data_IF_169304810948
#
_entry.id   IF_169304810948
#
_cell.length_a   1.000
_cell.length_b   1.000
_cell.length_c   1.000
_cell.angle_alpha   90.00
_cell.angle_beta   90.00
_cell.angle_gamma   90.00
#
_symmetry.space_group_name_H-M   'P 1'
#
loop_
_entity.id
_entity.type
_entity.pdbx_description
1 polymer ?
#
# COMPACT_ATOMS: atom_id res chain seq x y z
N UNK A 1 -46.14 -7.76 54.32
CA UNK A 1 -47.54 -6.93 54.03
C UNK A 1 -47.12 -5.85 53.26
N UNK A 2 -46.00 -5.80 51.91
CA UNK A 2 -47.02 -4.88 50.46
C UNK A 2 -47.66 -4.18 51.39
N UNK A 3 -46.78 -2.63 50.24
CA UNK A 3 -46.55 -2.93 48.70
C UNK A 3 -45.95 -1.84 48.08
N UNK A 4 -45.26 -1.56 47.07
CA UNK A 4 -45.15 -0.59 46.08
C UNK A 4 -44.97 0.47 46.00
N UNK A 5 -43.99 1.53 45.20
CA UNK A 5 -43.37 2.85 45.30
C UNK A 5 -42.47 3.12 43.95
N UNK A 6 -42.46 2.09 42.75
CA UNK A 6 -41.51 2.70 41.60
C UNK A 6 -40.69 3.50 41.45
N UNK A 7 -39.48 3.40 40.82
CA UNK A 7 -38.76 3.96 40.00
C UNK A 7 -38.07 3.47 39.22
N UNK A 8 -39.21 3.92 38.10
CA UNK A 8 -38.31 3.62 36.57
C UNK A 8 -37.11 3.58 36.40
N UNK A 9 -36.54 2.54 35.86
CA UNK A 9 -35.10 1.80 34.85
C UNK A 9 -35.05 2.84 33.86
N UNK A 10 -34.50 3.80 33.60
CA UNK A 10 -34.17 3.83 32.13
C UNK A 10 -32.45 3.72 31.83
N UNK A 11 -32.24 2.27 31.36
CA UNK A 11 -30.67 2.54 30.99
C UNK A 11 -30.65 3.04 29.11
N UNK A 12 -29.79 4.28 29.77
CA UNK A 12 -29.25 4.86 29.14
C UNK A 12 -27.94 3.76 27.82
N UNK A 13 -28.38 3.49 27.01
CA UNK A 13 -27.58 3.20 25.96
C UNK A 13 -26.82 4.16 25.22
N UNK A 14 -25.72 4.44 25.08
CA UNK A 14 -25.11 5.50 24.16
C UNK A 14 -24.72 4.78 23.00
N UNK A 15 -25.62 4.58 21.91
CA UNK A 15 -25.25 3.76 20.65
C UNK A 15 -24.05 5.25 20.08
N UNK A 16 -22.67 4.24 19.28
CA UNK A 16 -21.61 4.96 18.98
C UNK A 16 -22.25 5.73 17.43
N UNK A 17 -22.36 7.27 17.43
CA UNK A 17 -22.12 7.97 16.35
C UNK A 17 -21.19 6.84 14.64
N UNK A 18 -21.94 6.74 13.63
CA UNK A 18 -21.04 6.59 12.92
C UNK A 18 -21.67 7.37 11.84
N UNK A 19 -20.64 7.47 11.38
CA UNK A 19 -21.00 8.75 10.17
C UNK A 19 -21.69 8.43 8.92
N UNK A 20 -22.96 9.09 9.28
CA UNK A 20 -23.79 9.34 8.19
C UNK A 20 -23.77 9.54 6.04
N UNK A 21 -22.36 8.94 5.85
CA UNK A 21 -22.07 10.10 4.76
C UNK A 21 -21.86 8.96 3.79
N UNK A 22 -22.01 7.37 3.51
CA UNK A 22 -22.04 6.65 2.73
C UNK A 22 -23.46 5.92 2.05
N UNK A 23 -24.40 6.71 2.45
CA UNK A 23 -25.22 5.97 1.62
C UNK A 23 -25.27 6.56 0.04
N UNK A 24 -24.86 6.48 -0.96
CA UNK A 24 -24.62 6.43 -1.51
C UNK A 24 -25.28 5.12 -2.78
N UNK A 25 -26.78 5.37 -3.40
CA UNK A 25 -27.27 3.97 -4.15
C UNK A 25 -26.02 3.29 -4.55
N UNK A 26 -25.83 1.91 -3.67
CA UNK A 26 -25.40 1.40 -5.03
C UNK A 26 -26.60 0.36 -5.75
N UNK A 27 -26.16 0.53 -6.95
CA UNK A 27 -27.60 -0.09 -7.92
C UNK A 27 -27.50 -1.68 -7.76
N UNK A 28 -28.28 -2.02 -7.14
CA UNK A 28 -28.51 -3.96 -7.15
C UNK A 28 -28.74 -3.89 -8.31
N UNK A 29 -27.56 -4.41 -9.21
CA UNK A 29 -27.55 -5.13 -10.23
C UNK A 29 -28.46 -6.71 -10.09
N UNK A 30 -29.07 -6.27 -10.79
CA UNK A 30 -30.53 -7.36 -11.07
C UNK A 30 -29.57 -8.36 -11.73
N UNK A 31 -29.89 -9.84 -11.11
CA UNK A 31 -29.49 -10.84 -11.52
C UNK A 31 -29.09 -10.74 -13.21
N UNK A 32 -28.18 -11.33 -13.82
CA UNK A 32 -28.12 -11.17 -14.98
C UNK A 32 -28.87 -12.61 -15.58
N UNK A 33 -29.85 -12.27 -16.13
CA UNK A 33 -30.31 -13.30 -17.28
C UNK A 33 -29.24 -14.56 -17.72
N UNK A 34 -29.23 -15.70 -18.06
CA UNK A 34 -28.09 -16.65 -18.38
C UNK A 34 -27.86 -15.84 -19.88
N UNK A 35 -26.67 -16.04 -19.44
CA UNK A 35 -25.50 -15.11 -21.04
C UNK A 35 -26.04 -15.80 -22.41
N UNK A 36 -26.91 -15.97 -22.86
CA UNK A 36 -26.68 -16.12 -24.19
C UNK A 36 -25.90 -15.62 -25.21
N UNK A 37 -25.16 -16.48 -25.81
CA UNK A 37 -23.96 -16.01 -27.23
C UNK A 37 -24.68 -15.42 -27.86
N UNK A 38 -24.24 -14.25 -28.08
CA UNK A 38 -24.61 -12.84 -28.75
C UNK A 38 -23.77 -13.23 -30.02
N UNK A 39 -24.89 -12.37 -31.16
CA UNK A 39 -24.48 -12.81 -32.95
C UNK A 39 -23.63 -11.23 -32.75
N UNK A 40 -22.67 -11.19 -33.95
CA UNK A 40 -22.67 -10.24 -34.24
C UNK A 40 -23.64 -8.86 -34.76
N UNK A 41 -24.19 -9.56 -35.51
CA UNK A 41 -25.58 -9.08 -36.17
C UNK A 41 -26.24 -8.13 -35.34
N UNK A 42 -26.97 -8.48 -34.01
CA UNK A 42 -27.42 -8.01 -32.82
C UNK A 42 -26.55 -7.26 -32.84
N UNK A 43 -25.40 -7.21 -32.52
CA UNK A 43 -24.44 -6.18 -31.59
C UNK A 43 -24.44 -4.44 -32.86
N UNK A 44 -24.31 -5.06 -33.92
CA UNK A 44 -24.19 -4.27 -34.78
C UNK A 44 -25.23 -3.53 -34.80
N UNK A 45 -26.59 -4.00 -35.17
CA UNK A 45 -27.78 -3.35 -35.04
C UNK A 45 -28.14 -2.90 -34.11
N UNK A 46 -27.87 -3.03 -32.47
CA UNK A 46 -27.48 -2.39 -31.31
C UNK A 46 -26.61 -0.77 -31.60
N UNK A 47 -25.53 -1.22 -31.92
CA UNK A 47 -24.64 0.22 -31.74
C UNK A 47 -25.04 1.01 -32.67
N UNK A 48 -25.91 0.71 -34.11
CA UNK A 48 -26.28 1.32 -34.98
C UNK A 48 -27.44 2.15 -34.20
N UNK A 49 -28.61 1.65 -33.83
CA UNK A 49 -29.49 2.28 -33.30
C UNK A 49 -28.91 3.61 -32.05
N UNK A 50 -27.83 3.14 -31.59
CA UNK A 50 -26.92 3.83 -30.83
C UNK A 50 -26.57 5.38 -31.37
N UNK A 51 -26.39 5.50 -32.77
CA UNK A 51 -26.10 6.25 -33.35
C UNK A 51 -24.38 5.84 -33.77
N UNK A 52 -24.23 4.66 -33.32
CA UNK A 52 -22.38 4.07 -33.67
C UNK A 52 -22.22 4.09 -35.45
N UNK A 53 -21.42 4.65 -35.60
CA UNK A 53 -21.53 3.92 -37.30
C UNK A 53 -19.88 2.93 -37.35
N UNK A 54 -20.79 1.56 -37.64
CA UNK A 54 -19.96 0.57 -37.84
C UNK A 54 -19.27 0.23 -38.98
N UNK A 55 -18.22 0.53 -39.93
CA UNK A 55 -17.52 0.10 -40.34
C UNK A 55 -17.76 -1.15 -41.37
N UNK A 56 -18.02 -1.81 -42.56
CA UNK A 56 -18.10 -3.25 -42.67
C UNK A 56 -16.67 -3.31 -43.04
N UNK A 57 -16.08 -4.74 -41.95
CA UNK A 57 -14.65 -4.85 -41.35
C UNK A 57 -14.02 -4.12 -40.79
N UNK A 58 -14.95 -3.13 -39.82
CA UNK A 58 -14.14 -2.30 -38.04
C UNK A 58 -13.61 -4.07 -37.74
N UNK A 59 -12.73 -3.72 -36.56
CA UNK A 59 -11.83 -5.01 -36.12
C UNK A 59 -12.80 -5.36 -34.95
N UNK A 60 -12.37 -6.75 -35.04
CA UNK A 60 -13.54 -7.62 -34.68
C UNK A 60 -14.37 -7.57 -32.88
N UNK A 61 -15.38 -7.90 -32.93
CA UNK A 61 -16.21 -7.32 -31.67
C UNK A 61 -16.18 -8.63 -30.73
N UNK A 62 -15.73 -8.21 -29.53
CA UNK A 62 -16.09 -9.15 -28.12
C UNK A 62 -16.89 -8.73 -27.20
N UNK A 63 -17.30 -9.81 -26.47
CA UNK A 63 -18.07 -9.35 -25.34
C UNK A 63 -17.74 -8.79 -23.56
N UNK A 64 -18.10 -7.20 -23.17
CA UNK A 64 -17.02 -7.88 -21.41
C UNK A 64 -18.14 -7.73 -20.75
N UNK A 65 -17.63 -8.62 -20.05
CA UNK A 65 -19.10 -9.11 -18.79
C UNK A 65 -17.92 -9.32 -17.48
N UNK A 66 -18.90 -8.67 -16.67
CA UNK A 66 -18.29 -8.53 -15.13
C UNK A 66 -18.40 -10.55 -14.64
N UNK A 67 -17.14 -10.39 -13.68
CA UNK A 67 -16.92 -11.47 -13.49
C UNK A 67 -17.71 -12.12 -11.87
N UNK A 68 -18.33 -13.16 -11.91
CA UNK A 68 -19.08 -13.54 -10.31
C UNK A 68 -17.77 -12.51 -9.03
N UNK A 69 -18.37 -11.82 -8.48
CA UNK A 69 -17.58 -11.68 -7.30
C UNK A 69 -15.97 -10.73 -7.74
N UNK A 70 -16.22 -9.55 -8.25
CA UNK A 70 -15.25 -8.28 -8.06
C UNK A 70 -14.82 -8.24 -7.53
N UNK A 71 -13.74 -8.84 -6.79
CA UNK A 71 -12.40 -8.71 -6.08
C UNK A 71 -11.55 -7.29 -6.14
N UNK A 72 -12.09 -6.11 -5.46
CA UNK A 72 -11.38 -4.99 -5.83
C UNK A 72 -10.37 -4.84 -4.73
N UNK A 73 -10.50 -5.37 -3.85
CA UNK A 73 -9.38 -5.28 -2.96
C UNK A 73 -8.21 -6.02 -2.79
N UNK A 74 -7.86 -6.92 -3.57
CA UNK A 74 -6.82 -7.82 -3.35
C UNK A 74 -5.70 -7.54 -4.67
N UNK A 75 -6.12 -6.34 -5.60
CA UNK A 75 -4.93 -5.93 -6.32
C UNK A 75 -5.24 -4.46 -6.58
N UNK A 76 -4.22 -3.50 -7.06
CA UNK A 76 -4.39 -2.49 -6.92
C UNK A 76 -3.20 -1.95 -8.11
N UNK A 77 -3.90 -0.97 -9.11
CA UNK A 77 -2.86 -0.37 -9.81
C UNK A 77 -1.97 0.03 -9.19
N UNK A 78 -1.02 0.02 -9.83
CA UNK A 78 0.46 1.47 -9.77
C UNK A 78 1.16 1.88 -10.78
N UNK A 79 1.53 3.10 -11.13
CA UNK A 79 1.64 3.79 -12.16
C UNK A 79 3.60 3.46 -11.57
N UNK A 80 4.39 3.25 -12.80
CA UNK A 80 5.81 2.69 -12.32
C UNK A 80 6.22 3.50 -12.92
N UNK A 81 7.09 4.65 -12.36
CA UNK A 81 8.20 5.24 -12.89
C UNK A 81 9.42 4.99 -13.92
N UNK A 82 9.93 5.12 -14.49
CA UNK A 82 11.37 4.35 -15.69
C UNK A 82 12.19 4.00 -14.87
N UNK A 83 12.19 4.89 -13.15
CA UNK A 83 13.28 4.17 -12.46
C UNK A 83 13.03 2.79 -11.71
N UNK A 84 12.08 2.74 -11.49
CA UNK A 84 11.58 1.56 -10.20
C UNK A 84 11.19 0.57 -11.52
N UNK A 85 10.70 0.76 -12.81
CA UNK A 85 10.45 -0.26 -13.58
C UNK A 85 11.59 -0.82 -13.57
N UNK A 86 13.01 -0.10 -14.05
CA UNK A 86 14.29 -1.17 -14.55
C UNK A 86 14.31 -1.40 -12.91
N UNK A 87 14.29 -1.06 -11.46
CA UNK A 87 15.18 -2.20 -10.75
C UNK A 87 14.42 -3.05 -10.26
N UNK A 88 12.55 -3.12 -10.79
CA UNK A 88 11.93 -4.24 -10.95
C UNK A 88 12.48 -5.44 -11.79
N UNK A 89 13.11 -4.74 -13.37
CA UNK A 89 13.14 -5.95 -14.19
C UNK A 89 14.49 -6.35 -14.05
N UNK A 90 15.30 -5.73 -13.41
CA UNK A 90 16.98 -6.39 -12.67
C UNK A 90 16.60 -6.94 -11.75
N UNK A 91 15.50 -7.20 -10.99
CA UNK A 91 15.54 -8.06 -9.99
C UNK A 91 15.60 -7.50 -8.72
N UNK A 92 16.09 -6.25 -8.57
CA UNK A 92 16.20 -5.32 -7.89
C UNK A 92 15.26 -5.51 -6.50
N UNK A 93 15.45 -5.27 -5.16
CA UNK A 93 14.24 -5.11 -3.99
C UNK A 93 14.01 -4.11 -3.96
N UNK A 94 12.50 -3.78 -3.93
CA UNK A 94 11.85 -2.42 -3.83
C UNK A 94 10.78 -2.74 -2.68
N UNK A 95 10.67 -1.91 -1.76
CA UNK A 95 10.44 -1.85 -0.93
C UNK A 95 9.09 -0.66 -0.46
N UNK A 96 8.25 -0.88 0.19
CA UNK A 96 6.86 -0.15 0.79
C UNK A 96 7.63 0.21 2.35
N UNK A 97 7.53 1.90 2.60
CA UNK A 97 7.90 1.96 3.71
C UNK A 97 7.37 3.33 4.87
N UNK A 98 6.99 2.77 6.06
CA UNK A 98 5.86 4.13 6.76
C UNK A 98 5.42 3.52 7.54
N UNK A 99 5.17 4.07 8.60
CA UNK A 99 4.54 3.71 10.25
C UNK A 99 2.94 4.51 10.04
N UNK A 100 2.18 3.85 11.26
CA UNK A 100 0.84 4.04 10.71
C UNK A 100 1.22 5.90 11.35
N UNK A 101 0.15 6.42 10.79
CA UNK A 101 -0.02 8.10 10.74
C UNK A 101 1.10 8.94 9.96
N UNK A 102 2.02 8.03 8.70
CA UNK A 102 2.99 8.49 8.27
C UNK A 102 2.30 7.78 6.83
N UNK A 103 2.71 9.22 5.53
CA UNK A 103 2.46 8.83 4.14
C UNK A 103 3.22 7.77 4.02
N UNK A 104 3.13 6.60 3.26
CA UNK A 104 3.90 5.53 2.40
C UNK A 104 5.01 6.10 1.81
N UNK A 105 6.11 5.52 1.46
CA UNK A 105 6.69 5.61 0.26
C UNK A 105 7.43 4.40 -0.01
N UNK A 106 7.75 4.49 -0.98
CA UNK A 106 8.36 2.88 -1.94
C UNK A 106 9.87 3.61 -2.15
N UNK A 107 10.73 2.38 -1.92
CA UNK A 107 12.01 2.82 -1.88
C UNK A 107 12.50 1.70 -2.89
N UNK A 108 13.48 2.25 -3.45
CA UNK A 108 14.50 1.12 -4.48
C UNK A 108 15.76 0.96 -3.85
N UNK A 109 17.29 0.28 -4.51
CA UNK A 109 18.18 0.17 -3.51
C UNK A 109 18.61 2.19 -3.21
N UNK A 110 18.95 2.58 -4.55
CA UNK A 110 19.01 4.25 -4.74
C UNK A 110 17.87 5.13 -4.95
N UNK A 111 17.35 5.44 -4.54
CA UNK A 111 15.80 6.50 -4.79
C UNK A 111 14.92 6.24 -3.48
N UNK A 112 13.99 6.96 -3.42
CA UNK A 112 12.84 7.10 -2.74
C UNK A 112 11.48 7.84 -3.60
N UNK A 113 10.49 7.51 -3.38
CA UNK A 113 9.14 6.99 -3.80
C UNK A 113 7.81 7.41 -3.23
N UNK A 114 7.36 8.93 -3.28
CA UNK A 114 6.37 9.38 -2.39
C UNK A 114 5.34 8.16 -3.32
N UNK A 115 4.47 7.32 -2.56
CA UNK A 115 3.14 7.16 -2.89
C UNK A 115 2.26 7.50 -2.51
N UNK A 116 1.51 7.62 -3.65
CA UNK A 116 -0.06 8.53 -3.29
C UNK A 116 -1.18 7.79 -3.87
N UNK A 117 -2.33 8.19 -3.91
CA UNK A 117 -3.81 7.93 -4.08
C UNK A 117 -4.16 8.76 -5.01
N UNK A 118 -4.74 8.39 -6.77
CA UNK A 118 -5.08 9.48 -7.54
C UNK A 118 -6.54 8.61 -7.66
N UNK A 119 -7.09 9.36 -7.90
CA UNK A 119 -8.53 8.86 -7.83
C UNK A 119 -8.81 9.74 -9.77
N UNK A 120 -9.76 8.66 -10.20
CA UNK A 120 -9.97 8.51 -11.82
C UNK A 120 -11.79 9.21 -11.86
N UNK A 121 -12.33 10.20 -12.61
CA UNK A 121 -13.51 10.19 -13.05
C UNK A 121 -14.18 9.33 -13.44
N UNK A 122 -13.11 8.10 -14.65
CA UNK A 122 -13.57 7.50 -15.05
C UNK A 122 -13.00 6.11 -14.49
N UNK A 123 -13.78 4.59 -14.80
CA UNK A 123 -13.89 3.51 -14.23
C UNK A 123 -12.31 3.05 -15.04
N UNK A 124 -11.90 2.48 -14.26
CA UNK A 124 -10.75 1.56 -14.81
C UNK A 124 -10.92 0.10 -14.49
N UNK A 125 -11.10 -0.50 -16.22
CA UNK A 125 -11.50 -2.15 -16.23
C UNK A 125 -10.20 -3.29 -16.25
N UNK A 126 -10.07 -3.89 -15.27
CA UNK A 126 -9.22 -4.86 -15.39
C UNK A 126 -9.65 -6.36 -16.38
N UNK A 127 -9.38 -6.39 -17.80
CA UNK A 127 -10.12 -7.63 -18.49
C UNK A 127 -8.79 -8.25 -19.15
N UNK A 128 -8.48 -9.46 -17.86
CA UNK A 128 -7.02 -10.27 -18.51
C UNK A 128 -7.53 -10.75 -20.05
N UNK A 129 -6.19 -11.03 -20.62
CA UNK A 129 -6.98 -11.74 -21.92
C UNK A 129 -7.80 -11.00 -23.23
N UNK A 130 -7.36 -9.86 -23.01
CA UNK A 130 -8.44 -8.70 -23.95
C UNK A 130 -8.13 -9.08 -25.56
N UNK A 131 -8.98 -9.32 -26.37
CA UNK A 131 -8.30 -9.85 -27.68
C UNK A 131 -7.78 -8.23 -28.55
N UNK A 132 -7.01 -7.79 -29.12
CA UNK A 132 -6.50 -6.58 -30.02
C UNK A 132 -7.20 -6.61 -31.29
N UNK A 133 -7.30 -5.73 -32.21
CA UNK A 133 -7.36 -5.91 -33.84
C UNK A 133 -6.76 -7.14 -34.27
N UNK A 134 -5.40 -6.97 -33.90
CA UNK A 134 -4.41 -7.94 -34.69
C UNK A 134 -4.65 -9.43 -34.43
N UNK A 135 -5.84 -9.75 -33.43
CA UNK A 135 -6.33 -11.35 -33.54
C UNK A 135 -7.45 -11.74 -34.44
N UNK A 136 -6.81 -12.58 -34.59
CA UNK A 136 -7.70 -13.07 -35.87
C UNK A 136 -8.89 -13.95 -35.67
N UNK A 137 -9.21 -14.15 -33.76
CA UNK A 137 -10.07 -14.80 -33.47
C UNK A 137 -11.52 -13.48 -33.20
N UNK A 138 -11.17 -12.26 -33.41
CA UNK A 138 -12.34 -11.57 -33.05
C UNK A 138 -13.29 -11.38 -34.73
N UNK A 139 -14.33 -11.50 -34.37
CA UNK A 139 -15.65 -11.47 -34.96
C UNK A 139 -16.42 -12.68 -35.73
N UNK A 140 -15.67 -13.63 -35.30
CA UNK A 140 -16.48 -15.24 -35.64
C UNK A 140 -17.30 -15.62 -34.25
N UNK A 141 -18.41 -16.03 -35.03
CA UNK A 141 -19.75 -15.95 -34.22
C UNK A 141 -19.71 -17.63 -33.80
N UNK A 142 -19.53 -17.84 -32.04
CA UNK A 142 -20.22 -16.69 -31.79
C UNK A 142 -19.09 -16.00 -30.44
N UNK A 143 -19.79 -14.36 -30.47
CA UNK A 143 -18.91 -13.66 -30.00
C UNK A 143 -17.73 -14.25 -28.71
N UNK A 144 -16.06 -14.04 -28.57
CA UNK A 144 -15.78 -14.10 -27.46
C UNK A 144 -16.39 -13.43 -26.40
N UNK A 145 -16.40 -13.73 -25.19
CA UNK A 145 -17.07 -12.96 -24.23
C UNK A 145 -15.84 -13.13 -23.05
N UNK A 146 -15.46 -11.81 -22.96
CA UNK A 146 -14.15 -11.57 -21.36
C UNK A 146 -14.95 -11.21 -20.44
N UNK A 147 -14.27 -11.59 -19.44
CA UNK A 147 -14.44 -11.44 -17.52
C UNK A 147 -13.59 -10.55 -17.49
N UNK A 148 -14.57 -8.82 -16.64
CA UNK A 148 -13.83 -7.83 -16.00
C UNK A 148 -13.77 -9.08 -14.67
N UNK A 149 -12.55 -8.25 -14.73
CA UNK A 149 -11.92 -9.10 -12.97
C UNK A 149 -11.88 -7.93 -12.49
N UNK A 150 -12.08 -7.13 -12.09
CA UNK A 150 -12.29 -5.62 -11.59
C UNK A 150 -12.20 -4.42 -12.70
N UNK A 151 -13.06 -3.34 -11.21
CA UNK A 151 -13.34 -2.02 -11.69
C UNK A 151 -12.80 -1.45 -10.32
N UNK A 152 -11.78 -0.55 -10.93
CA UNK A 152 -11.27 0.57 -10.17
C UNK A 152 -11.82 1.96 -10.65
N UNK A 153 -11.22 2.70 -9.46
CA UNK A 153 -11.80 4.22 -9.04
C UNK A 153 -10.71 4.89 -9.32
N UNK A 154 -9.51 4.26 -8.88
CA UNK A 154 -8.45 4.78 -8.44
C UNK A 154 -6.71 3.86 -8.86
N UNK A 155 -5.92 4.99 -8.61
CA UNK A 155 -4.41 3.55 -8.70
C UNK A 155 -3.62 4.10 -7.91
N UNK A 156 -2.30 4.14 -7.72
CA UNK A 156 -1.59 4.37 -6.43
C UNK A 156 -0.40 5.29 -7.73
N UNK A 157 -0.19 6.33 -7.19
CA UNK A 157 1.07 6.92 -7.68
C UNK A 157 2.37 7.44 -7.59
N UNK A 158 3.55 7.20 -8.06
CA UNK A 158 4.86 6.96 -7.55
C UNK A 158 5.46 8.35 -7.50
N UNK A 159 5.89 8.98 -6.87
CA UNK A 159 6.31 10.22 -7.30
C UNK A 159 7.79 10.61 -6.76
N UNK A 160 8.65 10.51 -7.26
CA UNK A 160 10.83 10.84 -6.78
C UNK A 160 10.36 12.06 -5.88
N UNK A 161 11.12 11.64 -4.65
CA UNK A 161 11.22 12.54 -3.65
C UNK A 161 12.31 12.50 -2.76
N UNK A 162 12.50 13.59 -1.59
CA UNK A 162 13.65 13.21 -0.71
C UNK A 162 13.51 12.24 0.10
N UNK A 163 14.83 11.54 0.32
CA UNK A 163 14.56 10.53 1.89
C UNK A 163 14.23 11.59 3.06
N UNK A 164 13.22 11.43 3.84
CA UNK A 164 12.87 11.52 5.20
C UNK A 164 13.75 11.12 6.23
N UNK A 165 14.84 12.02 6.50
CA UNK A 165 15.95 11.63 7.30
C UNK A 165 15.49 11.96 8.76
N UNK A 166 14.66 13.07 8.87
CA UNK A 166 14.31 13.72 9.94
C UNK A 166 14.57 12.38 11.56
N UNK A 167 13.40 11.42 10.81
CA UNK A 167 13.80 10.19 11.94
C UNK A 167 15.16 9.57 12.64
N UNK A 168 15.79 9.81 11.50
CA UNK A 168 17.17 9.17 11.73
C UNK A 168 17.93 9.88 12.85
N UNK A 169 18.13 11.61 12.67
CA UNK A 169 18.85 12.14 13.36
C UNK A 169 18.29 12.26 14.47
N UNK A 170 16.91 11.86 15.41
CA UNK A 170 16.28 12.21 16.42
C UNK A 170 16.52 10.49 17.13
N UNK A 171 16.51 9.36 16.44
CA UNK A 171 16.94 8.15 16.77
C UNK A 171 18.34 8.26 17.21
N UNK A 172 19.12 8.82 16.27
CA UNK A 172 20.68 8.77 16.65
C UNK A 172 20.97 9.75 17.66
N UNK A 173 20.22 10.80 17.83
CA UNK A 173 20.24 11.61 19.04
C UNK A 173 20.34 10.99 20.46
N UNK A 174 19.60 10.49 20.61
CA UNK A 174 19.17 9.38 21.69
C UNK A 174 20.33 8.98 22.46
N UNK A 175 20.97 8.28 21.65
CA UNK A 175 22.43 7.72 21.91
C UNK A 175 23.13 8.31 21.20
N UNK A 176 24.10 9.86 21.93
CA UNK A 176 25.01 10.06 21.33
C UNK A 176 26.60 9.02 21.85
N UNK A 177 27.38 8.71 20.44
CA UNK A 177 28.91 8.29 21.13
C UNK A 177 29.93 9.09 22.22
N UNK A 178 29.79 8.22 23.14
CA UNK A 178 30.79 9.25 24.56
C UNK A 178 32.27 8.68 24.54
N UNK A 179 32.63 7.96 23.34
CA UNK A 179 34.14 7.70 23.83
C UNK A 179 34.71 6.32 23.94
N UNK A 180 35.29 5.57 23.71
CA UNK A 180 35.44 4.01 23.69
C UNK A 180 35.54 3.58 25.19
N UNK A 181 36.34 4.51 25.84
CA UNK A 181 36.10 3.83 27.18
C UNK A 181 35.09 4.06 28.22
N UNK A 182 34.04 4.46 27.36
CA UNK A 182 32.20 4.39 28.15
C UNK A 182 31.62 3.27 27.38
N UNK A 183 32.19 2.51 26.39
CA UNK A 183 30.92 1.81 25.54
C UNK A 183 31.26 0.53 25.77
N UNK A 184 32.41 -0.12 25.96
CA UNK A 184 33.28 -1.43 26.07
C UNK A 184 32.51 -2.16 27.61
N UNK A 185 32.09 -1.43 28.23
CA UNK A 185 31.31 -1.75 29.64
C UNK A 185 29.85 -1.92 29.25
N UNK A 186 29.25 -2.27 28.06
CA UNK A 186 27.97 -1.91 28.06
C UNK A 186 27.31 -3.15 27.08
N UNK A 187 28.03 -4.41 26.66
CA UNK A 187 27.53 -5.34 25.95
C UNK A 187 26.88 -6.35 26.32
N UNK A 188 26.66 -5.85 27.90
CA UNK A 188 26.06 -7.78 28.45
C UNK A 188 24.68 -7.90 28.74
N UNK A 189 23.83 -6.33 28.42
CA UNK A 189 22.49 -6.52 29.25
C UNK A 189 21.02 -6.45 28.15
N UNK A 190 21.25 -6.33 26.87
CA UNK A 190 20.68 -5.89 26.21
C UNK A 190 19.78 -6.78 24.75
N UNK A 191 19.71 -8.10 25.35
CA UNK A 191 18.87 -9.04 24.52
C UNK A 191 17.38 -9.23 24.71
N UNK A 192 16.53 -8.83 25.98
CA UNK A 192 15.43 -8.90 26.40
C UNK A 192 14.62 -7.83 26.59
N UNK A 193 14.50 -6.26 25.18
CA UNK A 193 13.68 -5.67 25.42
C UNK A 193 12.58 -5.33 24.55
N UNK A 194 12.81 -5.76 23.01
CA UNK A 194 12.31 -5.71 22.35
C UNK A 194 10.56 -5.79 21.81
N UNK A 195 10.03 -7.37 22.16
CA UNK A 195 8.41 -7.52 22.09
C UNK A 195 7.96 -6.45 22.80
N UNK A 196 8.04 -6.63 24.34
CA UNK A 196 7.45 -6.27 25.32
C UNK A 196 7.03 -4.41 25.33
N UNK A 197 7.82 -3.51 24.58
CA UNK A 197 8.02 -2.04 24.78
C UNK A 197 7.18 -1.56 23.64
N UNK A 198 7.32 -2.40 22.24
CA UNK A 198 6.04 -2.01 21.22
C UNK A 198 4.78 -2.10 22.02
N UNK A 199 4.22 -2.85 23.02
CA UNK A 199 2.94 -3.22 23.48
C UNK A 199 2.56 -1.87 24.88
N UNK A 200 3.26 -1.60 25.25
CA UNK A 200 2.86 -0.89 26.77
C UNK A 200 3.51 0.60 26.77
N UNK A 201 3.17 1.41 26.55
CA UNK A 201 2.90 3.18 26.86
C UNK A 201 3.22 3.34 28.18
N UNK A 202 3.81 2.54 29.35
CA UNK A 202 3.41 2.20 30.93
C UNK A 202 4.56 1.12 31.45
N UNK A 203 5.68 1.40 31.56
CA UNK A 203 5.92 1.17 33.49
C UNK A 203 7.71 2.12 33.39
N UNK A 204 8.19 2.83 34.04
CA UNK A 204 9.11 3.59 34.62
C UNK A 204 10.11 2.45 35.74
N UNK A 205 10.86 1.84 35.36
CA UNK A 205 12.43 1.72 36.60
C UNK A 205 13.61 1.44 35.37
N UNK A 206 14.74 2.06 35.70
CA UNK A 206 16.40 2.02 35.41
C UNK A 206 17.04 0.86 34.12
N UNK A 207 17.25 1.44 33.25
CA UNK A 207 18.13 2.01 32.85
C UNK A 207 18.37 3.12 32.00
N UNK A 208 18.24 4.59 32.36
CA UNK A 208 18.22 5.73 30.96
C UNK A 208 20.04 5.35 30.29
N UNK A 209 19.78 4.23 29.53
CA UNK A 209 20.84 4.12 28.46
C UNK A 209 20.57 4.07 27.04
N UNK A 210 20.27 5.08 26.18
CA UNK A 210 19.93 5.29 24.83
C UNK A 210 19.55 4.26 24.14
N UNK A 211 19.25 3.73 23.18
CA UNK A 211 19.35 2.27 22.30
C UNK A 211 20.44 2.43 21.25
N UNK A 212 21.30 1.38 20.87
CA UNK A 212 21.71 1.90 19.58
C UNK A 212 21.16 0.63 18.77
N UNK A 213 21.32 1.05 17.65
CA UNK A 213 20.65 0.63 16.50
C UNK A 213 21.73 -0.18 15.59
N UNK A 214 21.12 -0.88 14.78
CA UNK A 214 21.73 -1.91 13.42
C UNK A 214 21.56 -1.09 12.52
N UNK A 215 21.95 -1.20 11.15
CA UNK A 215 21.67 -0.85 9.95
C UNK A 215 20.18 -1.12 9.51
N UNK A 216 20.35 -2.26 9.83
CA UNK A 216 18.82 -3.31 8.92
C UNK A 216 17.36 -2.66 9.95
N UNK A 217 17.58 -1.87 11.54
CA UNK A 217 16.59 -1.40 12.34
C UNK A 217 16.31 -0.26 11.54
N UNK A 218 17.73 0.76 11.63
CA UNK A 218 17.16 1.92 10.74
C UNK A 218 16.43 1.54 8.94
N UNK A 219 16.76 0.69 8.71
CA UNK A 219 16.46 0.65 7.29
C UNK A 219 14.99 0.18 7.59
N UNK A 220 14.29 -0.21 8.60
CA UNK A 220 12.81 -0.62 8.64
C UNK A 220 11.99 0.42 9.21
N UNK A 221 12.51 1.46 9.75
CA UNK A 221 11.67 2.73 10.30
C UNK A 221 12.33 3.94 9.78
N UNK A 222 13.10 3.92 8.75
CA UNK A 222 13.69 5.71 7.80
C UNK A 222 13.13 5.42 6.60
N UNK A 223 12.25 6.47 6.32
CA UNK A 223 11.36 6.58 4.59
C UNK A 223 12.52 7.06 3.69
N UNK A 224 13.55 6.20 3.26
CA UNK A 224 14.94 5.99 2.84
C UNK A 224 15.27 5.15 2.11
N UNK A 225 15.75 5.51 0.64
CA UNK A 225 16.76 4.00 0.26
C UNK A 225 18.33 4.09 0.92
N UNK A 226 18.28 2.63 0.67
CA UNK A 226 19.62 2.04 1.50
C UNK A 226 20.81 3.23 0.90
N UNK A 227 20.58 3.55 -0.06
CA UNK A 227 22.04 4.06 -0.24
C UNK A 227 21.51 5.22 0.37
N UNK A 228 20.47 6.45 0.16
CA UNK A 228 20.27 7.46 0.43
C UNK A 228 20.40 7.63 2.33
N UNK A 229 19.76 6.25 2.92
CA UNK A 229 20.00 6.37 4.34
C UNK A 229 21.87 6.10 4.77
N UNK A 230 22.34 5.34 3.94
CA UNK A 230 23.94 5.51 4.22
C UNK A 230 24.34 6.64 4.44
N UNK A 231 24.19 7.66 3.17
CA UNK A 231 24.62 9.47 2.64
C UNK A 231 24.24 10.01 4.03
N UNK A 232 23.15 9.85 4.23
CA UNK A 232 22.37 10.64 5.78
C UNK A 232 23.17 10.03 7.25
N UNK A 233 23.45 9.02 7.39
CA UNK A 233 24.70 8.60 7.95
C UNK A 233 26.17 9.22 8.09
N UNK A 234 26.29 8.98 6.83
CA UNK A 234 27.86 9.63 6.58
C UNK A 234 27.57 11.19 7.05
N UNK A 235 26.83 12.65 6.45
CA UNK A 235 26.61 13.36 6.88
C UNK A 235 26.70 13.68 7.99
N UNK A 236 25.79 12.80 8.77
CA UNK A 236 25.25 13.37 10.52
C UNK A 236 26.82 12.76 10.81
N UNK A 237 28.07 12.07 10.65
CA UNK A 237 29.30 11.77 10.65
C UNK A 237 29.26 10.59 11.90
N UNK A 238 28.12 9.78 11.62
CA UNK A 238 27.67 8.72 12.38
C UNK A 238 28.85 7.49 12.54
N UNK A 239 29.20 6.82 13.54
CA UNK A 239 30.04 5.88 13.68
C UNK A 239 29.64 4.38 13.57
N UNK A 240 30.22 3.59 13.05
CA UNK A 240 30.15 1.87 13.36
C UNK A 240 30.79 1.00 14.45
N UNK A 241 30.59 0.92 15.73
CA UNK A 241 30.93 0.62 16.95
C UNK A 241 30.84 -0.59 17.35
N UNK A 242 31.76 -1.62 16.78
CA UNK A 242 31.83 -2.97 16.30
C UNK A 242 31.77 -3.45 17.72
N UNK A 243 31.08 -4.35 18.14
CA UNK A 243 30.31 -4.75 18.88
C UNK A 243 30.74 -6.81 18.71
N UNK A 244 30.94 -7.23 19.94
CA UNK A 244 31.43 -8.69 19.83
C UNK A 244 30.46 -10.00 18.83
N UNK A 245 29.71 -9.85 19.01
CA UNK A 245 28.65 -10.50 18.15
C UNK A 245 27.10 -10.03 17.06
N UNK A 246 27.39 -8.83 17.00
CA UNK A 246 26.64 -8.34 15.37
C UNK A 246 26.83 -7.16 15.32
N UNK A 247 26.79 -6.68 13.89
CA UNK A 247 27.49 -4.98 13.85
C UNK A 247 26.39 -4.27 14.37
N UNK A 248 26.16 -4.05 15.31
CA UNK A 248 25.12 -3.40 16.15
C UNK A 248 26.21 -1.38 16.02
N UNK A 249 25.61 -0.71 15.11
CA UNK A 249 25.77 0.33 16.04
C UNK A 249 26.11 1.69 15.34
N UNK A 250 24.80 2.80 14.85
CA UNK A 250 25.25 4.27 13.99
C UNK A 250 24.88 5.32 15.33
N UNK A 251 25.94 6.07 15.67
CA UNK A 251 25.84 7.16 16.23
C UNK A 251 26.02 7.79 16.09
N UNK A 252 26.07 9.28 16.71
CA UNK A 252 26.43 10.41 16.37
C UNK A 252 27.43 10.83 16.99
N UNK A 253 28.39 11.41 17.12
CA UNK A 253 29.47 12.19 17.81
C UNK A 253 29.03 13.47 17.93
#
# INVERSE_FOLDING_TARGET
MEGEGVWGQQMEQTEPLVDEANRADTPQLKEGAEAGERKRSEVVAAARAAGLCVEEGAPGTQLLRFAHGLNSDELRLMELPHGVLGALKEGERVVIRGEQGENAVLCTEGATYELRTADTSNALLLVPSLSYSQDNSLGEDPLPTKGVTMCLSNYLELRPCRPRTEKLRQLLSECPYRGPEYEEESGEDDKDDWEERRRTKSRKVKIDRPRKYMFSELVEVVQASERELREALQKLQACLISGVNASSLVSVV
#
